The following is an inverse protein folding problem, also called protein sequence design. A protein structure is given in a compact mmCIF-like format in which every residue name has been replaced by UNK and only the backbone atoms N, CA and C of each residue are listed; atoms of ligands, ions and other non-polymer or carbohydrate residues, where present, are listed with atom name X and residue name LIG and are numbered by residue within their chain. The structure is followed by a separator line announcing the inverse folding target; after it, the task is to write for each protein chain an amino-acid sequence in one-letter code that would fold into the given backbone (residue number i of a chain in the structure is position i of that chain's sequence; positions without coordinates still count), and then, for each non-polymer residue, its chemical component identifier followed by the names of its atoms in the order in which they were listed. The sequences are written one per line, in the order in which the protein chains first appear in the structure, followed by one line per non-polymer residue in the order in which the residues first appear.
data_IF_972891601390
#
_entry.id   IF_972891601390
#
_cell.length_a   1.000
_cell.length_b   1.000
_cell.length_c   1.000
_cell.angle_alpha   90.00
_cell.angle_beta   90.00
_cell.angle_gamma   90.00
#
_symmetry.space_group_name_H-M   'P 1'
#
loop_
_entity.id
_entity.type
_entity.pdbx_description
1 polymer ?
#
# COMPACT_ATOMS: atom_id res chain seq x y z
N UNK A 1 15.90 16.66 -4.51
CA UNK A 1 16.42 15.85 -5.46
C UNK A 1 15.85 16.87 -6.56
N UNK A 2 16.48 16.55 -7.51
CA UNK A 2 16.22 17.60 -9.28
C UNK A 2 14.58 17.75 -9.27
N UNK A 3 13.90 18.60 -9.72
CA UNK A 3 12.22 18.85 -9.79
C UNK A 3 12.40 17.79 -11.39
N UNK A 4 11.11 17.09 -11.43
CA UNK A 4 11.07 15.89 -12.21
C UNK A 4 10.67 16.83 -13.75
N UNK A 5 10.31 17.83 -13.88
CA UNK A 5 9.83 18.79 -14.82
C UNK A 5 11.43 19.18 -15.58
N UNK A 6 12.58 18.68 -14.24
CA UNK A 6 14.26 19.43 -15.03
C UNK A 6 14.45 18.01 -15.77
N UNK A 7 13.55 16.62 -15.60
CA UNK A 7 14.18 15.60 -16.43
C UNK A 7 14.78 15.92 -18.08
N UNK A 8 15.83 15.64 -18.54
CA UNK A 8 16.19 15.78 -19.47
C UNK A 8 15.26 14.33 -20.07
N UNK A 9 14.31 14.87 -21.50
CA UNK A 9 13.48 13.92 -22.25
C UNK A 9 13.97 12.14 -22.87
N UNK A 10 15.36 12.15 -22.90
CA UNK A 10 16.59 11.25 -22.55
C UNK A 10 16.34 10.00 -21.96
N UNK A 11 15.97 11.06 -20.20
CA UNK A 11 16.33 10.23 -19.27
C UNK A 11 14.61 9.51 -18.77
N UNK A 12 13.68 10.43 -19.46
CA UNK A 12 11.86 10.02 -18.92
C UNK A 12 11.85 8.79 -20.04
N UNK A 13 12.82 9.21 -21.11
CA UNK A 13 11.88 7.99 -22.27
C UNK A 13 12.68 6.48 -21.79
N UNK A 14 13.47 6.66 -20.51
CA UNK A 14 13.94 5.28 -20.38
C UNK A 14 12.60 4.90 -19.41
N UNK A 15 12.15 5.64 -18.48
CA UNK A 15 11.50 5.03 -17.62
C UNK A 15 10.42 4.23 -17.87
N UNK A 16 10.12 2.73 -17.06
CA UNK A 16 9.08 2.02 -17.68
C UNK A 16 8.34 1.63 -16.38
N UNK A 17 8.64 1.97 -15.10
CA UNK A 17 7.83 1.40 -13.89
C UNK A 17 7.81 3.20 -13.31
N UNK A 18 6.62 3.83 -12.60
CA UNK A 18 6.09 4.18 -11.65
C UNK A 18 5.54 3.53 -10.55
N UNK A 19 6.76 3.63 -9.16
CA UNK A 19 5.88 3.70 -8.42
C UNK A 19 5.04 4.75 -7.63
N UNK A 20 4.43 4.58 -6.94
CA UNK A 20 3.69 5.97 -6.43
C UNK A 20 3.06 5.68 -4.72
N UNK A 21 3.38 6.23 -3.71
CA UNK A 21 2.22 6.14 -2.18
C UNK A 21 1.09 6.23 -3.47
N UNK A 22 -0.16 6.35 -2.04
CA UNK A 22 -1.91 6.90 -1.96
C UNK A 22 -1.94 7.82 -1.06
N UNK A 23 -1.82 7.52 0.22
CA UNK A 23 -2.53 8.74 0.85
C UNK A 23 -1.46 9.73 1.18
N UNK A 24 -1.31 10.72 1.00
CA UNK A 24 -1.26 12.32 0.88
C UNK A 24 -0.24 12.34 -0.61
N UNK A 25 -0.47 11.30 -1.14
CA UNK A 25 0.44 11.55 -2.92
C UNK A 25 -0.31 11.23 -4.08
N UNK A 26 -1.12 10.14 -3.89
CA UNK A 26 -2.38 10.19 -5.13
C UNK A 26 -3.24 10.84 -4.16
N UNK A 27 -3.77 10.66 -3.10
CA UNK A 27 -4.86 11.23 -2.55
C UNK A 27 -4.76 12.41 -1.73
N UNK A 28 -5.97 13.63 -1.34
CA UNK A 28 -6.01 14.66 -0.61
C UNK A 28 -7.54 14.70 -0.33
N UNK A 29 -6.72 15.14 0.87
CA UNK A 29 -8.19 15.05 2.15
C UNK A 29 -8.72 13.42 1.66
N UNK A 30 -8.17 12.50 2.05
CA UNK A 30 -8.86 11.57 1.75
C UNK A 30 -9.40 10.50 0.44
N UNK A 31 -9.33 11.64 -0.53
CA UNK A 31 -10.17 11.38 -1.99
C UNK A 31 -9.12 10.99 -2.92
N UNK A 32 -9.15 10.96 -4.11
CA UNK A 32 -8.16 10.61 -4.90
C UNK A 32 -8.83 11.80 -6.06
N UNK A 33 -7.99 12.70 -6.68
CA UNK A 33 -8.88 13.79 -7.46
C UNK A 33 -8.96 13.11 -8.62
N UNK A 34 -9.97 13.76 -9.83
CA UNK A 34 -9.91 13.27 -10.99
C UNK A 34 -8.30 13.02 -11.82
N UNK A 35 -8.25 14.11 -11.24
CA UNK A 35 -6.65 15.00 -12.07
C UNK A 35 -5.40 13.79 -11.58
N UNK A 36 -5.71 13.41 -10.42
CA UNK A 36 -4.99 12.37 -10.37
C UNK A 36 -4.96 10.80 -10.62
N UNK A 37 -5.94 10.73 -10.69
CA UNK A 37 -6.64 9.47 -10.94
C UNK A 37 -6.43 8.93 -12.69
N UNK A 38 -7.18 10.13 -13.17
CA UNK A 38 -6.99 10.46 -15.10
C UNK A 38 -5.09 10.61 -15.52
N UNK A 39 -4.04 10.75 -14.31
CA UNK A 39 -2.58 10.66 -14.88
C UNK A 39 -2.78 9.19 -14.55
N UNK A 40 -2.88 8.14 -13.49
CA UNK A 40 -2.68 7.04 -13.72
C UNK A 40 -3.45 6.12 -14.95
N UNK A 41 -4.62 6.55 -16.00
CA UNK A 41 -5.14 6.35 -16.62
C UNK A 41 -3.93 6.55 -18.28
N UNK A 42 -3.48 7.73 -17.79
CA UNK A 42 -2.49 8.41 -19.29
C UNK A 42 -1.17 7.55 -18.81
N UNK A 43 -0.62 7.26 -17.79
CA UNK A 43 0.45 6.48 -17.35
C UNK A 43 0.43 5.51 -18.05
N UNK A 44 -0.62 4.32 -17.72
CA UNK A 44 -1.05 2.92 -18.30
C UNK A 44 -1.00 3.31 -19.59
N UNK A 45 -2.10 3.73 -20.05
CA UNK A 45 -1.86 4.29 -21.82
C UNK A 45 -0.76 4.09 -22.66
N UNK A 46 0.13 5.20 -22.09
CA UNK A 46 1.32 5.33 -22.44
C UNK A 46 2.19 3.56 -22.23
N UNK A 47 2.07 2.73 -21.48
CA UNK A 47 2.65 1.93 -21.51
C UNK A 47 3.56 1.44 -20.34
N UNK A 48 3.73 2.80 -19.37
CA UNK A 48 4.60 2.89 -17.93
C UNK A 48 3.93 2.06 -17.26
N UNK A 49 4.44 0.88 -16.50
CA UNK A 49 3.87 -0.41 -15.54
C UNK A 49 3.71 0.82 -14.42
N UNK A 50 2.38 1.06 -13.58
CA UNK A 50 1.90 1.37 -12.46
C UNK A 50 1.68 0.84 -11.40
N UNK A 51 3.09 1.00 -10.51
CA UNK A 51 2.69 -0.04 -9.42
C UNK A 51 2.51 0.83 -7.85
N UNK A 52 1.12 1.20 -7.62
CA UNK A 52 0.97 1.80 -6.00
C UNK A 52 1.48 1.01 -4.79
N UNK A 53 1.95 1.61 -4.18
CA UNK A 53 2.92 1.12 -2.73
C UNK A 53 2.31 1.60 -1.28
N UNK A 54 2.08 0.59 -0.67
CA UNK A 54 0.95 1.33 0.47
C UNK A 54 1.24 0.86 1.78
N UNK A 55 0.54 1.70 2.67
CA UNK A 55 0.43 0.75 4.20
C UNK A 55 -0.96 0.55 4.54
N UNK A 56 -1.67 0.68 3.26
CA UNK A 56 -3.30 0.51 3.38
C UNK A 56 -3.17 -1.10 3.05
N UNK A 57 -4.46 -1.86 3.92
CA UNK A 57 -4.70 -3.05 3.86
C UNK A 57 -4.62 -4.18 2.59
N UNK A 58 -4.81 -5.38 3.09
CA UNK A 58 -4.73 -6.38 1.81
C UNK A 58 -6.39 -6.14 0.91
N UNK A 59 -7.41 -5.63 2.25
CA UNK A 59 -9.09 -5.63 1.17
C UNK A 59 -8.52 -4.31 0.23
N UNK A 60 -8.12 -3.57 0.25
CA UNK A 60 -7.63 -1.74 -0.42
C UNK A 60 -7.09 -2.33 -1.36
N UNK A 61 -6.00 -3.34 -1.67
CA UNK A 61 -5.18 -3.81 -2.36
C UNK A 61 -5.66 -4.88 -3.55
N UNK A 62 -6.64 -5.39 -3.22
CA UNK A 62 -7.91 -6.45 -3.80
C UNK A 62 -8.65 -5.88 -4.43
N UNK A 63 -9.28 -4.46 -3.78
CA UNK A 63 -10.19 -3.50 -4.86
C UNK A 63 -8.94 -2.76 -6.06
N UNK A 64 -7.96 -2.07 -5.62
CA UNK A 64 -7.35 -1.63 -6.68
C UNK A 64 -6.52 -2.47 -7.75
N UNK A 65 -6.08 -3.86 -7.57
CA UNK A 65 -5.28 -4.39 -8.18
C UNK A 65 -6.67 -4.33 -9.79
N UNK A 66 -7.71 -4.87 -9.00
CA UNK A 66 -9.45 -5.41 -10.09
C UNK A 66 -9.76 -3.86 -10.68
N UNK A 67 -9.46 -2.65 -10.42
CA UNK A 67 -10.58 -2.02 -10.44
C UNK A 67 -9.53 -0.28 -10.80
N UNK A 68 -8.00 -0.36 -10.72
CA UNK A 68 -7.42 0.52 -11.43
C UNK A 68 -6.75 0.06 -12.57
N UNK A 69 -6.42 1.39 -12.95
CA UNK A 69 -5.05 1.43 -14.29
C UNK A 69 -4.08 0.68 -14.07
N UNK A 70 -3.82 0.04 -13.06
CA UNK A 70 -2.24 -0.89 -12.40
C UNK A 70 -1.84 -1.96 -12.95
N UNK A 71 -0.84 -2.20 -12.81
CA UNK A 71 -0.18 -3.62 -12.81
C UNK A 71 0.07 -4.19 -11.64
N UNK A 72 0.10 -3.29 -10.92
CA UNK A 72 0.01 -4.34 -9.68
C UNK A 72 -0.15 -3.32 -8.36
N UNK A 73 -0.33 -3.98 -7.15
CA UNK A 73 -0.01 -3.10 -5.79
C UNK A 73 0.27 -3.63 -4.30
N UNK A 74 1.23 -3.05 -4.13
CA UNK A 74 1.68 -3.29 -2.72
C UNK A 74 1.31 -2.97 -1.83
N UNK A 75 1.00 -3.64 -1.18
CA UNK A 75 0.17 -3.26 0.90
C UNK A 75 0.92 -3.75 1.97
N UNK A 76 0.27 -2.87 3.08
CA UNK A 76 0.74 -2.96 4.36
C UNK A 76 2.38 -3.20 4.58
N UNK A 77 2.53 -2.04 3.78
CA UNK A 77 4.24 -1.59 4.39
C UNK A 77 4.90 -2.71 3.32
N UNK A 78 5.30 -3.27 2.33
CA UNK A 78 5.57 -4.34 1.74
C UNK A 78 4.68 -6.05 2.32
N UNK A 79 4.22 -6.35 2.81
CA UNK A 79 3.97 -7.39 3.41
C UNK A 79 3.31 -8.37 2.17
N UNK A 80 2.53 -7.95 1.18
CA UNK A 80 1.67 -8.44 0.16
C UNK A 80 1.89 -7.64 -1.22
N UNK A 81 1.96 -8.12 -2.20
CA UNK A 81 1.87 -7.31 -3.32
C UNK A 81 0.94 -8.55 -4.72
N UNK A 82 -0.15 -7.66 -5.10
CA UNK A 82 -1.83 -8.19 -5.68
C UNK A 82 -1.34 -7.90 -7.27
N UNK A 83 -1.48 -8.87 -8.03
CA UNK A 83 -1.70 -8.30 -9.82
C UNK A 83 -2.63 -9.30 -10.01
N UNK A 84 -3.71 -8.43 -11.16
CA UNK A 84 -3.96 -9.07 -12.06
C UNK A 84 -2.93 -10.02 -13.06
N UNK A 85 -3.39 -11.39 -13.47
CA UNK A 85 -2.51 -11.82 -14.36
C UNK A 85 -3.11 -12.60 -15.26
N UNK A 86 -3.19 -12.57 -16.69
CA UNK A 86 -3.22 -13.06 -17.47
C UNK A 86 -3.10 -14.22 -17.72
N UNK A 87 -4.44 -15.14 -17.99
CA UNK A 87 -4.45 -17.02 -17.79
C UNK A 87 -3.99 -17.12 -19.33
N UNK A 88 -3.91 -18.30 -19.54
CA UNK A 88 -3.48 -19.41 -20.65
C UNK A 88 -4.55 -18.83 -21.72
N UNK A 89 -4.68 -19.02 -23.05
CA UNK A 89 -5.42 -18.36 -24.02
C UNK A 89 -7.11 -18.93 -23.56
N UNK A 90 -8.37 -18.06 -23.64
CA UNK A 90 -9.24 -18.28 -23.23
C UNK A 90 -10.09 -17.75 -21.87
N UNK A 91 -8.90 -18.13 -21.37
CA UNK A 91 -9.43 -18.16 -19.58
C UNK A 91 -9.55 -16.58 -19.57
N UNK A 92 -10.87 -16.19 -18.21
CA UNK A 92 -10.19 -14.65 -17.84
C UNK A 92 -9.19 -14.31 -16.98
N UNK A 93 -8.89 -12.97 -16.90
CA UNK A 93 -7.83 -12.88 -15.81
C UNK A 93 -7.45 -13.50 -14.66
N UNK A 94 -7.09 -13.49 -13.80
CA UNK A 94 -6.94 -14.04 -12.31
C UNK A 94 -5.95 -13.34 -11.48
N UNK A 95 -7.02 -13.07 -10.18
CA UNK A 95 -5.43 -12.35 -9.20
C UNK A 95 -4.66 -13.33 -8.67
N UNK A 96 -3.12 -12.55 -9.05
CA UNK A 96 -2.48 -13.32 -8.31
C UNK A 96 -1.93 -12.69 -7.19
N UNK A 97 -1.11 -13.20 -6.28
CA UNK A 97 -1.02 -13.29 -4.15
C UNK A 97 0.09 -13.12 -4.15
N UNK A 98 1.00 -12.54 -3.65
CA UNK A 98 2.37 -12.43 -3.30
C UNK A 98 2.62 -12.22 -2.04
N UNK A 99 3.05 -12.96 -1.10
CA UNK A 99 3.40 -12.30 0.55
C UNK A 99 4.78 -12.65 1.09
N UNK A 100 4.96 -11.82 1.78
CA UNK A 100 6.25 -11.78 3.12
C UNK A 100 5.89 -12.54 3.70
N UNK A 101 6.96 -13.65 4.20
CA UNK A 101 7.07 -14.61 5.75
C UNK A 101 6.49 -13.74 6.97
N UNK A 102 5.55 -14.49 7.32
CA UNK A 102 4.84 -14.19 8.87
C UNK A 102 5.53 -15.53 9.83
N UNK A 103 5.80 -14.35 10.80
CA UNK A 103 5.99 -15.25 11.72
C UNK A 103 5.22 -16.11 12.45
N UNK A 104 5.46 -17.06 13.45
CA UNK A 104 4.35 -17.46 13.89
C UNK A 104 3.93 -16.73 15.39
N UNK A 105 2.25 -17.31 15.54
CA UNK A 105 2.20 -16.19 16.77
C UNK A 105 2.06 -14.68 16.54
N UNK A 106 2.29 -14.04 15.22
CA UNK A 106 2.31 -12.26 15.20
C UNK A 106 1.17 -11.78 15.80
N UNK A 107 0.12 -12.52 15.28
CA UNK A 107 -1.05 -12.04 15.57
C UNK A 107 -1.47 -11.93 17.22
N UNK A 108 -1.37 -12.75 17.67
CA UNK A 108 -1.57 -12.87 19.21
C UNK A 108 -0.57 -11.58 19.91
N UNK A 109 0.50 -11.60 19.25
CA UNK A 109 1.57 -10.53 20.02
C UNK A 109 1.19 -9.06 19.52
N UNK A 110 0.70 -9.14 18.06
CA UNK A 110 0.07 -7.93 18.00
C UNK A 110 -1.98 -7.25 19.07
N UNK A 111 -1.97 -8.53 18.79
CA UNK A 111 -3.52 -8.05 20.16
C UNK A 111 -2.92 -8.08 21.56
N UNK A 112 -1.99 -8.52 21.72
CA UNK A 112 -1.05 -7.59 22.94
C UNK A 112 -1.16 -6.69 23.38
N UNK A 113 0.06 -5.95 22.01
CA UNK A 113 0.51 -4.68 21.92
C UNK A 113 -1.23 -3.44 21.61
N UNK A 114 -2.05 -3.74 20.61
CA UNK A 114 -3.15 -3.21 20.89
C UNK A 114 -3.60 -3.18 22.30
N UNK A 115 -3.80 -4.06 22.90
CA UNK A 115 -4.49 -3.59 24.42
C UNK A 115 -3.32 -2.37 25.00
N UNK A 116 -2.33 -3.21 25.24
CA UNK A 116 -1.39 -1.97 26.14
C UNK A 116 -0.95 -0.56 25.31
N UNK A 117 -1.59 -0.45 23.57
CA UNK A 117 -1.72 1.23 23.42
C UNK A 117 -2.79 1.38 23.76
N UNK A 118 -4.01 1.03 23.42
CA UNK A 118 -5.29 1.48 23.79
C UNK A 118 -5.60 1.83 25.46
N UNK A 119 -5.14 0.97 26.02
CA UNK A 119 -5.20 1.16 27.87
C UNK A 119 -4.26 2.31 28.08
N UNK A 120 -3.07 2.89 27.33
CA UNK A 120 -2.09 3.50 27.56
C UNK A 120 -2.33 5.11 27.09
N UNK A 121 -3.10 4.81 25.84
CA UNK A 121 -3.46 6.15 24.92
C UNK A 121 -4.99 6.23 24.63
N UNK A 122 -5.86 6.70 25.44
CA UNK A 122 -7.70 6.80 25.49
C UNK A 122 -7.32 7.55 24.20
N UNK A 123 -6.95 8.58 23.54
CA UNK A 123 -7.51 9.09 21.84
C UNK A 123 -6.87 8.55 20.84
N UNK A 124 -6.67 7.21 20.70
CA UNK A 124 -5.62 6.36 19.84
C UNK A 124 -6.81 5.58 19.58
N UNK A 125 -7.05 4.76 18.48
CA UNK A 125 -7.99 3.81 18.15
C UNK A 125 -7.51 2.63 17.74
N UNK A 126 -7.72 1.48 17.14
CA UNK A 126 -7.49 0.65 16.38
C UNK A 126 -8.10 1.42 14.93
N UNK A 127 -7.32 1.24 13.51
CA UNK A 127 -8.24 1.25 12.56
C UNK A 127 -9.36 1.18 11.69
N UNK A 128 -10.04 2.23 10.91
CA UNK A 128 -11.69 1.41 10.98
C UNK A 128 -11.68 0.14 10.03
N UNK A 129 -10.85 0.00 9.66
CA UNK A 129 -10.45 -1.36 7.73
C UNK A 129 -9.24 -2.25 8.46
N UNK A 130 -8.98 -2.27 9.95
CA UNK A 130 -8.28 -3.49 10.68
C UNK A 130 -8.43 -4.80 10.02
N UNK A 131 -9.83 -4.91 10.05
CA UNK A 131 -10.51 -6.24 9.98
C UNK A 131 -10.24 -6.56 8.49
N UNK A 132 -9.63 -5.87 7.69
CA UNK A 132 -8.97 -5.94 5.84
C UNK A 132 -7.36 -6.25 6.01
N UNK A 133 -6.62 -6.42 6.96
CA UNK A 133 -5.08 -6.46 7.37
C UNK A 133 -4.98 -7.49 7.89
N UNK A 134 -4.00 -8.30 7.23
CA UNK A 134 -3.07 -9.64 7.17
C UNK A 134 -2.07 -9.64 8.06
N UNK A 135 -1.46 -8.33 8.22
CA UNK A 135 -0.01 -8.77 8.87
C UNK A 135 -0.10 -7.55 9.59
N UNK A 136 -0.28 -6.22 9.24
CA UNK A 136 0.14 -5.35 10.79
C UNK A 136 -1.41 -4.84 11.41
N UNK A 137 -0.87 -4.30 12.41
CA UNK A 137 -1.61 -3.45 13.37
C UNK A 137 -1.45 -2.14 12.77
N UNK A 138 -2.73 -1.12 12.47
CA UNK A 138 -2.63 -0.10 12.13
C UNK A 138 -3.40 0.70 13.35
N UNK A 139 -2.60 1.74 14.14
CA UNK A 139 -3.03 2.12 15.32
C UNK A 139 -3.48 3.84 14.85
N UNK A 140 -4.56 4.34 14.44
CA UNK A 140 -5.10 5.69 14.28
C UNK A 140 -4.78 6.47 15.43
N UNK A 141 -4.37 7.63 14.72
CA UNK A 141 -4.22 9.07 15.87
C UNK A 141 -4.49 10.14 14.67
N UNK A 142 -5.25 10.29 13.97
CA UNK A 142 -5.26 11.44 13.18
C UNK A 142 -6.65 11.23 11.90
N UNK A 143 -6.66 10.11 11.79
CA UNK A 143 -7.93 9.54 10.11
C UNK A 143 -9.42 9.92 10.90
N UNK A 144 -10.19 9.29 11.87
CA UNK A 144 -11.18 9.21 12.32
C UNK A 144 -10.94 9.43 13.62
N UNK A 145 -10.17 9.67 14.45
CA UNK A 145 -9.90 10.47 15.71
C UNK A 145 -9.15 11.67 15.85
N UNK A 146 -9.63 12.38 16.94
CA UNK A 146 -9.12 13.66 17.07
C UNK A 146 -7.53 13.59 16.98
N UNK A 147 -6.89 14.07 16.25
CA UNK A 147 -5.24 14.50 16.11
C UNK A 147 -4.09 14.41 17.29
N UNK A 148 -3.94 13.14 17.72
CA UNK A 148 -3.51 13.17 18.72
C UNK A 148 -1.93 14.36 18.63
N UNK A 149 -1.44 14.37 20.19
CA UNK A 149 -0.34 14.89 20.30
C UNK A 149 1.01 14.25 19.72
N UNK A 150 2.41 14.75 19.08
CA UNK A 150 3.11 14.18 18.38
C UNK A 150 3.96 12.95 19.55
N UNK A 151 3.89 13.85 20.10
CA UNK A 151 4.52 12.46 21.91
C UNK A 151 3.99 11.21 21.88
N UNK A 152 2.67 11.58 22.08
CA UNK A 152 1.83 10.35 21.73
C UNK A 152 1.80 9.42 20.95
N UNK A 153 2.15 9.89 19.42
CA UNK A 153 2.36 9.20 18.74
C UNK A 153 3.78 8.35 18.45
N UNK A 154 4.35 9.13 18.83
CA UNK A 154 5.71 8.51 19.19
C UNK A 154 5.64 7.34 20.06
N UNK A 155 4.96 7.49 21.65
CA UNK A 155 4.65 6.75 22.35
C UNK A 155 4.25 5.16 21.58
N UNK A 156 3.06 5.26 20.56
CA UNK A 156 2.44 4.23 20.20
C UNK A 156 3.62 3.36 19.01
N UNK A 157 4.90 4.19 18.54
CA UNK A 157 5.90 3.73 17.80
C UNK A 157 6.44 2.79 18.85
N UNK A 158 7.11 3.21 20.31
CA UNK A 158 7.75 2.91 21.15
C UNK A 158 7.35 1.41 21.61
N UNK A 159 6.00 1.64 21.85
CA UNK A 159 5.23 0.56 22.51
C UNK A 159 5.13 -0.88 21.82
N UNK A 160 5.27 -0.40 20.12
CA UNK A 160 5.16 -1.38 19.40
C UNK A 160 6.91 -2.04 19.25
N UNK A 161 7.74 -1.01 19.01
CA UNK A 161 9.55 -1.45 19.41
C UNK A 161 9.78 -2.35 20.49
N UNK A 162 9.23 -1.92 21.95
CA UNK A 162 9.72 -2.60 23.22
C UNK A 162 9.29 -3.98 23.04
N UNK A 163 7.87 -4.44 22.18
CA UNK A 163 7.40 -5.52 22.07
C UNK A 163 8.09 -6.53 21.00
N UNK A 164 9.44 -5.69 20.32
CA UNK A 164 9.72 -6.49 19.21
C UNK A 164 9.32 -6.41 18.02
N UNK A 165 8.00 -5.50 17.76
CA UNK A 165 7.57 -5.31 16.28
C UNK A 165 8.49 -4.15 15.65
N UNK A 166 8.30 -4.40 14.82
CA UNK A 166 8.89 -3.06 12.99
C UNK A 166 7.70 -2.06 13.19
N UNK A 167 7.93 -0.83 13.52
CA UNK A 167 7.11 0.47 13.35
C UNK A 167 7.18 1.10 12.70
N UNK A 168 5.72 1.78 11.56
CA UNK A 168 6.28 3.17 10.91
C UNK A 168 5.00 4.01 11.20
N UNK A 169 5.36 5.33 11.64
CA UNK A 169 4.61 6.05 11.76
C UNK A 169 4.43 6.86 9.78
N UNK A 170 2.73 7.17 9.53
CA UNK A 170 2.64 7.22 8.76
C UNK A 170 1.79 8.71 8.72
N UNK A 171 0.93 9.39 7.81
CA UNK A 171 -0.05 10.50 8.03
C UNK A 171 -0.44 10.21 9.04
N UNK A 172 -1.34 9.32 9.04
CA UNK A 172 -2.52 9.00 9.73
C UNK A 172 -2.25 8.13 10.83
N UNK A 173 -1.86 6.80 10.36
CA UNK A 173 -1.50 5.59 11.30
C UNK A 173 -0.13 5.60 11.95
N UNK A 174 -0.05 4.96 12.99
CA UNK A 174 1.10 4.35 13.14
C UNK A 174 1.05 2.67 13.10
N UNK A 175 1.75 2.39 12.10
CA UNK A 175 1.55 1.05 11.48
C UNK A 175 2.51 0.11 12.38
N UNK A 176 2.07 -1.29 12.89
CA UNK A 176 3.30 -1.95 13.43
C UNK A 176 2.91 -3.51 12.82
N UNK A 177 4.13 -4.56 13.00
CA UNK A 177 3.99 -5.43 12.66
C UNK A 177 5.62 -6.34 12.60
N UNK A 178 5.48 -7.92 12.82
CA UNK A 178 6.38 -8.53 12.80
C UNK A 178 6.79 -9.44 11.68
N UNK A 179 7.61 -9.43 11.11
CA UNK A 179 8.37 -10.28 9.93
C UNK A 179 9.61 -8.80 9.26
N UNK A 180 10.22 -9.54 8.61
CA UNK A 180 11.41 -8.84 7.81
C UNK A 180 10.64 -8.61 6.33
N UNK A 181 10.11 -7.87 6.06
CA UNK A 181 9.73 -6.80 5.15
C UNK A 181 9.57 -5.52 4.88
N UNK A 182 9.66 -4.67 3.76
CA UNK A 182 9.50 -3.55 3.67
C UNK A 182 9.05 -3.05 2.14
N UNK A 183 8.32 -1.74 1.79
CA UNK A 183 8.10 -1.37 0.69
C UNK A 183 9.08 -1.91 -0.57
N UNK A 184 10.72 -1.18 -0.25
CA UNK A 184 11.64 -1.28 -1.15
C UNK A 184 11.52 -2.83 -1.65
N UNK A 185 11.99 -4.02 -0.67
CA UNK A 185 12.12 -5.06 -0.52
C UNK A 185 11.28 -6.05 -1.38
N UNK A 186 9.66 -5.82 -1.63
CA UNK A 186 8.81 -6.39 -1.35
C UNK A 186 8.23 -5.86 -3.12
N UNK A 187 8.68 -4.62 -3.63
CA UNK A 187 8.95 -4.31 -4.84
C UNK A 187 10.35 -4.93 -5.64
N UNK A 188 11.45 -5.16 -5.12
CA UNK A 188 12.27 -5.93 -5.96
C UNK A 188 11.88 -7.21 -5.67
N UNK A 189 11.33 -8.05 -5.38
CA UNK A 189 11.22 -9.39 -5.17
C UNK A 189 9.77 -9.78 -6.03
N UNK A 190 8.89 -8.95 -6.61
CA UNK A 190 7.94 -8.39 -7.32
C UNK A 190 8.65 -8.51 -8.60
N UNK A 191 8.61 -9.81 -9.44
CA UNK A 191 8.79 -9.83 -11.01
C UNK A 191 7.30 -9.35 -11.35
N UNK A 192 6.87 -8.46 -11.64
CA UNK A 192 5.32 -7.98 -12.22
C UNK A 192 5.63 -7.94 -13.44
N UNK A 193 5.25 -9.21 -14.32
CA UNK A 193 5.38 -9.35 -15.78
C UNK A 193 4.34 -8.15 -16.47
N UNK A 194 4.79 -7.52 -17.13
CA UNK A 194 3.62 -6.34 -17.92
C UNK A 194 2.99 -6.99 -18.29
N UNK A 195 1.69 -6.42 -18.50
CA UNK A 195 0.22 -7.31 -18.88
C UNK A 195 0.87 -7.04 -20.39
N UNK A 196 0.92 -7.73 -20.98
CA UNK A 196 0.82 -7.70 -22.30
C UNK A 196 -0.40 -7.84 -23.01
N UNK A 197 -1.66 -6.81 -22.48
CA UNK A 197 -2.92 -6.67 -23.15
C UNK A 197 -2.67 -5.23 -23.95
N UNK A 198 -2.15 -4.99 -25.13
CA UNK A 198 -3.09 -4.24 -26.14
C UNK A 198 -4.76 -4.10 -25.19
N UNK A 199 -5.14 -3.14 -25.62
CA UNK A 199 -6.65 -2.74 -25.42
C UNK A 199 -7.59 -3.73 -25.89
N UNK A 200 -8.10 -4.73 -25.89
CA UNK A 200 -9.11 -5.60 -26.12
C UNK A 200 -10.39 -5.15 -26.14
N UNK A 201 -10.87 -4.28 -26.92
CA UNK A 201 -11.98 -3.92 -26.94
C UNK A 201 -13.31 -4.57 -25.59
N UNK A 202 -12.88 -3.76 -24.34
CA UNK A 202 -14.24 -4.40 -23.53
C UNK A 202 -15.29 -3.59 -23.24
N UNK A 203 -15.43 -2.17 -24.16
CA UNK A 203 -17.19 -1.96 -24.29
C UNK A 203 -17.12 -1.12 -25.90
N UNK A 204 -17.42 -2.07 -26.68
CA UNK A 204 -18.65 -1.52 -27.40
C UNK A 204 -19.92 -2.95 -26.79
N UNK A 205 -20.78 -2.29 -26.41
CA UNK A 205 -22.18 -2.34 -26.55
C UNK A 205 -22.84 -1.81 -28.16
#
# INVERSE_FOLDING_TARGET
MTPIEQMPAEESSRIQTLFTDIDDTLSHHGRIPAAAYNALWQAHEAGLRVIPVTGRPAGWCDHIARMWPVDAVVGENGALAYAMQSQSKGAPPALSRLYADRPPNAQERLDTIEKQILQEIPGAKVASDQAYREYDLAIDFCEEVTALPGHQVTRIKEIFEENGATAKISSIHVNGWFGDFDKLSMVLLSTFPKSTNTPSHWYTS
#
